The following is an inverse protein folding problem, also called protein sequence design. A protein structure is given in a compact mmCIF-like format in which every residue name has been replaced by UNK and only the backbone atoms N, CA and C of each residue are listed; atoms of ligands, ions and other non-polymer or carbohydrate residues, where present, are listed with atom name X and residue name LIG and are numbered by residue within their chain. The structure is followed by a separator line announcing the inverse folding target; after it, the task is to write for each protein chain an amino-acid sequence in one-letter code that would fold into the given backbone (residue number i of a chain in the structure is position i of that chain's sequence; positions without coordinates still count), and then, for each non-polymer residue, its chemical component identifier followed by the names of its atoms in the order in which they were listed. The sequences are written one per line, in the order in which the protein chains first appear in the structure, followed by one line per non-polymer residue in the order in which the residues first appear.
data_IF_980499185624
#
_entry.id   IF_980499185624
#
_cell.length_a   1.000
_cell.length_b   1.000
_cell.length_c   1.000
_cell.angle_alpha   90.00
_cell.angle_beta   90.00
_cell.angle_gamma   90.00
#
_symmetry.space_group_name_H-M   'P 1'
#
loop_
_entity.id
_entity.type
_entity.pdbx_description
1 polymer ?
#
# COMPACT_ATOMS: atom_id res chain seq x y z
N UNK A 1 46.88 -31.59 -67.13
CA UNK A 1 47.44 -31.23 -65.41
C UNK A 1 47.16 -29.81 -65.14
N UNK A 2 46.47 -29.26 -64.55
CA UNK A 2 45.92 -29.88 -63.72
C UNK A 2 44.60 -29.04 -62.81
N UNK A 3 43.69 -29.51 -62.54
CA UNK A 3 42.19 -28.73 -61.95
C UNK A 3 42.82 -28.48 -60.33
N UNK A 4 42.35 -27.41 -59.99
CA UNK A 4 42.30 -27.12 -58.79
C UNK A 4 41.22 -26.04 -58.31
N UNK A 5 39.90 -27.06 -58.44
CA UNK A 5 38.63 -26.38 -57.56
C UNK A 5 38.99 -26.42 -55.88
N UNK A 6 38.02 -25.57 -55.01
CA UNK A 6 37.93 -25.33 -53.83
C UNK A 6 39.21 -24.87 -53.14
N UNK A 7 38.22 -23.55 -52.29
CA UNK A 7 38.21 -23.21 -51.31
C UNK A 7 36.86 -22.56 -51.42
N UNK A 8 35.48 -22.91 -51.59
CA UNK A 8 34.73 -21.45 -50.90
C UNK A 8 34.52 -22.09 -49.32
N UNK A 9 34.80 -21.45 -48.51
CA UNK A 9 34.66 -21.50 -46.96
C UNK A 9 32.94 -21.56 -46.02
N UNK A 10 32.42 -22.42 -45.97
CA UNK A 10 30.87 -21.93 -45.51
C UNK A 10 30.98 -21.50 -43.92
N UNK A 11 30.32 -19.84 -44.39
CA UNK A 11 30.02 -19.42 -43.11
C UNK A 11 29.75 -20.17 -41.74
N UNK A 12 30.38 -19.85 -40.95
CA UNK A 12 30.51 -20.32 -39.66
C UNK A 12 28.79 -19.96 -38.51
N UNK A 13 28.40 -20.58 -38.08
CA UNK A 13 26.67 -20.22 -37.36
C UNK A 13 27.20 -19.19 -36.60
N UNK A 14 26.52 -17.85 -36.96
CA UNK A 14 26.43 -17.06 -35.98
C UNK A 14 25.77 -17.47 -34.71
N UNK A 15 26.53 -17.34 -33.62
CA UNK A 15 26.78 -17.37 -33.06
C UNK A 15 25.78 -16.68 -31.85
N UNK A 16 24.86 -16.46 -31.98
CA UNK A 16 23.66 -15.67 -31.36
C UNK A 16 23.97 -16.19 -29.97
N UNK A 17 25.37 -15.22 -28.88
CA UNK A 17 25.18 -14.55 -27.95
C UNK A 17 24.39 -14.07 -27.16
N UNK A 18 23.14 -14.54 -27.05
CA UNK A 18 21.99 -13.75 -25.91
C UNK A 18 23.04 -13.28 -24.69
N UNK A 19 23.53 -12.29 -24.69
CA UNK A 19 24.02 -10.99 -23.74
C UNK A 19 22.31 -10.93 -22.69
N UNK A 20 21.91 -11.72 -22.43
CA UNK A 20 20.69 -11.70 -20.99
C UNK A 20 21.80 -10.71 -19.79
N UNK A 21 21.87 -9.64 -19.89
CA UNK A 21 22.85 -9.08 -18.39
C UNK A 21 21.96 -9.94 -17.58
N UNK A 22 22.55 -10.42 -16.33
CA UNK A 22 22.02 -10.85 -15.36
C UNK A 22 21.33 -9.13 -14.49
N UNK A 23 19.88 -9.73 -14.37
CA UNK A 23 19.08 -8.32 -13.86
C UNK A 23 19.62 -8.13 -12.74
N UNK A 24 20.89 -7.39 -12.24
CA UNK A 24 21.11 -7.00 -10.76
C UNK A 24 20.26 -7.12 -9.81
N UNK A 25 20.28 -8.59 -9.18
CA UNK A 25 19.57 -8.62 -8.08
C UNK A 25 19.40 -7.52 -6.99
N UNK A 26 18.90 -6.65 -6.81
CA UNK A 26 18.09 -5.67 -6.09
C UNK A 26 18.61 -6.35 -4.68
N UNK A 27 19.66 -5.76 -3.78
CA UNK A 27 20.12 -6.07 -2.18
C UNK A 27 19.07 -6.11 -2.04
N UNK A 28 19.04 -7.74 -1.01
CA UNK A 28 17.61 -7.76 -0.30
C UNK A 28 17.86 -7.15 1.24
N UNK A 29 17.67 -5.54 0.94
CA UNK A 29 17.72 -5.26 2.24
C UNK A 29 16.31 -5.04 3.22
N UNK A 30 15.12 -5.39 2.73
CA UNK A 30 14.27 -6.02 3.77
C UNK A 30 14.33 -7.40 4.48
N UNK A 31 13.83 -7.43 5.45
CA UNK A 31 13.95 -8.57 6.00
C UNK A 31 12.48 -9.10 6.15
N UNK A 32 12.21 -10.02 6.75
CA UNK A 32 10.51 -10.66 6.96
C UNK A 32 9.91 -9.58 7.89
N UNK A 33 10.29 -9.42 9.17
CA UNK A 33 9.61 -8.10 9.86
C UNK A 33 9.77 -6.72 9.40
N UNK A 34 10.23 -6.49 8.81
CA UNK A 34 10.37 -5.12 7.54
C UNK A 34 9.18 -5.20 6.75
N UNK A 35 9.28 -6.49 5.82
CA UNK A 35 7.97 -6.64 5.23
C UNK A 35 6.40 -6.59 5.95
N UNK A 36 6.47 -7.44 6.82
CA UNK A 36 5.41 -7.86 7.78
C UNK A 36 4.68 -6.36 8.36
N UNK A 37 5.81 -5.60 9.08
CA UNK A 37 5.92 -4.40 9.59
C UNK A 37 5.20 -3.27 8.80
N UNK A 38 5.45 -3.18 7.65
CA UNK A 38 5.32 -2.61 6.42
C UNK A 38 4.01 -3.11 5.86
N UNK A 39 3.67 -4.23 5.60
CA UNK A 39 2.05 -4.61 4.49
C UNK A 39 0.83 -3.93 5.83
N UNK A 40 1.35 -4.18 7.36
CA UNK A 40 -0.20 -4.01 8.32
C UNK A 40 -0.08 -2.50 8.63
N UNK A 41 1.28 -2.13 8.36
CA UNK A 41 1.07 -0.45 8.50
C UNK A 41 0.03 0.00 7.21
N UNK A 42 0.54 -0.02 6.08
CA UNK A 42 -0.16 0.02 4.88
C UNK A 42 -1.16 -0.75 5.15
N UNK A 43 -1.85 -1.24 5.56
CA UNK A 43 -3.30 -2.23 5.59
C UNK A 43 -4.17 -1.28 6.56
N UNK A 44 -3.76 -0.84 7.71
CA UNK A 44 -4.19 -1.08 9.10
C UNK A 44 -3.66 0.87 9.26
N UNK A 45 -4.18 1.87 8.20
CA UNK A 45 -4.10 2.96 8.64
C UNK A 45 -4.85 3.55 9.40
N UNK A 46 -4.40 4.31 10.36
CA UNK A 46 -5.17 5.03 11.25
C UNK A 46 -6.51 6.13 11.07
N UNK A 47 -6.47 6.81 9.45
CA UNK A 47 -7.37 7.02 8.74
C UNK A 47 -8.80 6.16 8.75
N UNK A 48 -8.56 5.16 8.73
CA UNK A 48 -9.39 4.01 8.53
C UNK A 48 -10.47 3.72 9.35
N UNK A 49 -9.20 3.64 10.52
CA UNK A 49 -10.30 3.27 11.82
C UNK A 49 -11.01 4.62 12.53
N UNK A 50 -10.54 5.82 12.37
CA UNK A 50 -11.71 6.88 12.26
C UNK A 50 -12.81 6.83 11.29
N UNK A 51 -12.54 6.48 10.15
CA UNK A 51 -13.78 6.04 9.20
C UNK A 51 -15.04 5.32 9.35
N UNK A 52 -14.65 4.29 10.29
CA UNK A 52 -14.94 2.94 10.69
C UNK A 52 -15.48 3.17 12.21
N UNK A 53 -15.23 4.05 13.07
CA UNK A 53 -15.44 4.99 14.21
C UNK A 53 -16.69 5.80 13.57
N UNK A 54 -16.48 6.33 12.62
CA UNK A 54 -17.74 7.41 12.13
C UNK A 54 -19.46 6.53 11.91
N UNK A 55 -18.79 5.66 10.97
CA UNK A 55 -19.83 4.81 10.41
C UNK A 55 -20.56 4.01 11.26
N UNK A 56 -20.13 3.93 13.11
CA UNK A 56 -20.61 3.26 14.09
C UNK A 56 -20.41 1.83 14.22
N UNK A 57 -21.07 0.92 15.07
CA UNK A 57 -21.09 -0.64 15.30
C UNK A 57 -21.42 -1.72 14.18
N UNK A 58 -22.15 -1.28 13.29
CA UNK A 58 -22.00 -1.69 12.24
C UNK A 58 -21.00 -2.36 11.11
N UNK A 59 -19.95 -1.10 11.14
CA UNK A 59 -18.81 -1.21 10.36
C UNK A 59 -18.26 -2.08 11.21
N UNK A 60 -18.00 -3.02 12.03
CA UNK A 60 -17.27 -3.80 12.65
C UNK A 60 -17.26 -5.10 12.14
N UNK A 61 -19.01 -5.76 11.79
CA UNK A 61 -19.71 -6.62 11.10
C UNK A 61 -19.36 -6.78 9.87
N UNK A 62 -18.98 -5.55 9.13
CA UNK A 62 -18.46 -5.50 7.93
C UNK A 62 -17.24 -5.48 7.58
N UNK A 63 -16.38 -5.17 8.26
CA UNK A 63 -14.98 -5.09 8.48
C UNK A 63 -14.76 -6.89 8.42
N UNK A 64 -15.32 -7.27 9.38
CA UNK A 64 -15.42 -9.17 9.29
C UNK A 64 -15.75 -9.33 8.41
N UNK A 65 -16.87 -9.28 8.24
CA UNK A 65 -17.44 -9.87 6.48
C UNK A 65 -16.34 -9.81 5.13
N UNK A 66 -15.85 -8.49 4.83
CA UNK A 66 -14.57 -7.93 4.05
C UNK A 66 -13.21 -8.55 4.05
N UNK A 67 -12.72 -9.01 5.79
CA UNK A 67 -11.70 -9.92 5.70
C UNK A 67 -11.67 -11.27 5.36
N UNK A 68 -12.86 -11.86 6.16
CA UNK A 68 -13.32 -13.39 5.55
C UNK A 68 -13.38 -13.56 4.25
N UNK A 69 -14.32 -12.47 3.47
CA UNK A 69 -14.70 -13.25 1.85
C UNK A 69 -13.72 -12.27 0.90
N UNK A 70 -13.19 -11.25 1.37
CA UNK A 70 -12.56 -10.66 0.75
C UNK A 70 -10.96 -10.25 0.58
N UNK A 71 -10.51 -10.09 1.93
CA UNK A 71 -9.05 -10.28 2.37
C UNK A 71 -8.72 -12.20 1.98
N UNK A 72 -9.23 -12.69 3.12
CA UNK A 72 -8.34 -14.35 3.01
C UNK A 72 -8.38 -14.76 1.21
N UNK A 73 -9.59 -14.57 1.05
CA UNK A 73 -9.07 -15.08 -0.82
C UNK A 73 -8.21 -14.66 -1.50
N UNK A 74 -7.96 -12.85 -1.34
CA UNK A 74 -7.09 -11.89 -2.50
C UNK A 74 -5.73 -12.34 -1.62
N UNK A 75 -5.44 -12.48 -0.37
CA UNK A 75 -4.31 -12.86 0.28
C UNK A 75 -3.99 -14.39 -0.59
N UNK A 76 -4.27 -14.79 -0.50
CA UNK A 76 -3.89 -16.44 -1.24
C UNK A 76 -3.83 -16.52 -2.35
N UNK A 77 -4.39 -15.60 -2.72
CA UNK A 77 -4.04 -15.53 -4.89
C UNK A 77 -3.34 -14.90 -5.01
N UNK A 78 -2.60 -14.01 -4.10
CA UNK A 78 -1.72 -12.94 -4.01
C UNK A 78 0.06 -13.65 -3.68
N UNK A 79 -0.60 -14.74 -3.10
CA UNK A 79 0.88 -15.95 -2.32
C UNK A 79 1.19 -16.89 -3.42
N UNK A 80 0.13 -17.09 -4.10
CA UNK A 80 -0.12 -18.45 -5.31
C UNK A 80 0.64 -17.48 -6.47
N UNK A 81 0.07 -16.42 -6.98
CA UNK A 81 0.93 -15.69 -8.21
C UNK A 81 2.38 -15.07 -7.51
N UNK A 82 2.74 -14.35 -6.85
CA UNK A 82 3.97 -14.17 -5.80
C UNK A 82 5.08 -15.29 -6.21
N UNK A 83 4.58 -16.61 -5.76
CA UNK A 83 5.36 -18.14 -5.76
C UNK A 83 5.94 -18.47 -7.30
N UNK A 84 4.72 -18.43 -7.90
CA UNK A 84 4.76 -19.00 -9.35
C UNK A 84 5.52 -17.64 -10.48
N UNK A 85 5.66 -16.31 -10.17
CA UNK A 85 6.10 -15.32 -10.95
C UNK A 85 6.70 -14.49 -10.29
N UNK A 86 8.24 -15.03 -10.12
CA UNK A 86 8.64 -14.12 -8.98
C UNK A 86 9.53 -13.14 -9.35
N UNK A 87 9.17 -12.83 -10.60
CA UNK A 87 9.52 -11.86 -11.55
C UNK A 87 8.97 -10.44 -10.81
N UNK A 88 9.83 -8.94 -10.59
CA UNK A 88 9.55 -7.90 -10.42
C UNK A 88 8.57 -7.28 -11.30
N UNK A 89 7.40 -7.22 -10.67
CA UNK A 89 6.26 -6.51 -11.69
C UNK A 89 4.77 -6.90 -11.26
N UNK A 90 4.91 -7.60 -9.83
CA UNK A 90 3.30 -7.93 -9.61
C UNK A 90 2.37 -7.79 -10.56
N UNK A 91 1.13 -7.27 -9.93
CA UNK A 91 -0.14 -7.46 -10.90
C UNK A 91 -0.03 -6.64 -12.38
N UNK A 92 1.13 -6.41 -12.61
CA UNK A 92 1.10 -5.95 -14.51
C UNK A 92 1.35 -7.50 -15.00
N UNK A 93 3.12 -8.12 -14.41
CA UNK A 93 3.28 -9.48 -14.88
C UNK A 93 2.31 -10.44 -14.91
N UNK A 94 1.42 -10.36 -13.74
CA UNK A 94 0.50 -11.64 -13.53
C UNK A 94 -0.54 -11.22 -14.65
N UNK A 95 -1.29 -10.23 -14.64
CA UNK A 95 -2.26 -9.65 -16.18
C UNK A 95 -1.90 -9.86 -17.23
N UNK A 96 -0.19 -9.72 -17.49
CA UNK A 96 0.22 -10.03 -18.74
C UNK A 96 0.60 -11.19 -19.01
N UNK A 97 0.77 -12.35 -18.06
CA UNK A 97 0.65 -13.31 -18.50
C UNK A 97 -0.09 -14.41 -18.75
N UNK A 98 -1.36 -14.17 -17.50
CA UNK A 98 -2.68 -14.92 -17.76
C UNK A 98 -3.16 -14.17 -19.43
N UNK A 99 -3.18 -12.87 -19.31
CA UNK A 99 -4.27 -12.23 -21.03
C UNK A 99 -3.65 -11.87 -21.51
N UNK A 100 -2.24 -11.62 -21.75
CA UNK A 100 -1.74 -11.14 -22.92
C UNK A 100 -1.20 -9.94 -22.60
N UNK A 101 -0.40 -9.06 -23.42
CA UNK A 101 0.33 -7.96 -23.33
C UNK A 101 -0.46 -6.37 -23.32
N UNK A 102 -1.76 -6.40 -23.85
CA UNK A 102 -2.92 -5.90 -23.97
C UNK A 102 -3.30 -5.38 -22.60
N UNK A 103 -3.94 -6.52 -21.76
CA UNK A 103 -4.16 -6.62 -20.37
C UNK A 103 -3.10 -6.34 -19.14
N UNK A 104 -1.51 -6.62 -19.49
CA UNK A 104 -0.48 -6.33 -18.95
C UNK A 104 -0.75 -4.81 -18.67
N UNK A 105 -1.40 -4.20 -19.72
CA UNK A 105 -0.67 -2.64 -19.83
C UNK A 105 -1.98 -1.86 -19.08
N UNK A 106 -3.21 -2.29 -19.40
CA UNK A 106 -4.61 -2.16 -19.19
C UNK A 106 -4.52 -2.18 -16.85
N UNK A 107 -3.79 -3.04 -16.76
CA UNK A 107 -3.57 -3.49 -14.87
C UNK A 107 -2.32 -2.20 -14.62
N UNK A 108 -1.31 -2.52 -15.33
CA UNK A 108 -0.36 -0.95 -15.11
C UNK A 108 -0.63 0.38 -14.76
N UNK A 109 -1.80 1.17 -16.32
CA UNK A 109 -1.94 1.74 -16.17
C UNK A 109 -2.72 2.45 -15.18
N UNK A 110 -4.21 1.27 -14.75
CA UNK A 110 -4.84 1.41 -13.84
C UNK A 110 -3.78 1.87 -12.82
N UNK A 111 -3.52 0.97 -12.15
CA UNK A 111 -2.05 0.75 -11.34
C UNK A 111 -1.14 2.59 -10.87
N UNK A 112 -0.97 2.74 -11.98
CA UNK A 112 0.04 4.39 -11.82
C UNK A 112 -1.00 5.03 -12.03
N UNK A 113 -2.29 5.13 -12.45
CA UNK A 113 -3.77 6.16 -12.34
C UNK A 113 -3.72 6.36 -10.80
N UNK A 114 -4.22 5.24 -10.35
CA UNK A 114 -4.44 5.26 -8.62
C UNK A 114 -3.60 5.59 -7.81
N UNK A 115 -2.14 5.23 -7.83
CA UNK A 115 -1.10 5.91 -7.41
C UNK A 115 -1.28 7.32 -7.51
N UNK A 116 -1.45 7.79 -8.67
CA UNK A 116 -1.50 9.47 -8.59
C UNK A 116 -2.48 10.00 -8.23
N UNK A 117 -3.46 9.30 -7.47
CA UNK A 117 -4.64 10.31 -7.21
C UNK A 117 -4.19 9.83 -5.81
N UNK A 118 -3.72 8.90 -5.18
CA UNK A 118 -4.02 8.42 -3.78
C UNK A 118 -2.91 9.09 -3.13
N UNK A 119 -1.42 9.29 -3.60
CA UNK A 119 -0.52 10.53 -3.21
C UNK A 119 -0.77 11.54 -2.44
N UNK A 120 -1.17 12.44 -3.37
CA UNK A 120 -1.81 13.48 -2.72
C UNK A 120 -3.03 13.75 -1.95
N UNK A 121 -3.60 12.58 -1.95
CA UNK A 121 -4.58 12.56 -0.63
C UNK A 121 -4.17 12.16 0.78
N UNK A 122 -3.09 11.08 0.53
CA UNK A 122 -2.11 11.01 1.32
C UNK A 122 -1.31 11.85 2.29
N UNK A 123 -0.95 12.88 1.46
CA UNK A 123 -0.24 13.95 1.99
C UNK A 123 -1.09 14.99 2.49
N UNK A 124 -2.15 15.32 1.77
CA UNK A 124 -3.03 16.20 2.41
C UNK A 124 -3.65 15.76 3.77
N UNK A 125 -4.14 14.16 4.35
CA UNK A 125 -4.72 13.62 5.05
C UNK A 125 -2.93 13.66 5.84
N UNK A 126 -1.89 13.33 6.35
CA UNK A 126 -0.56 13.53 6.58
C UNK A 126 -0.95 14.53 7.32
N UNK A 127 -1.01 16.20 6.44
CA UNK A 127 -0.62 17.53 7.10
C UNK A 127 -1.66 17.76 7.59
N UNK A 128 -2.80 17.36 7.42
CA UNK A 128 -3.72 17.70 8.35
C UNK A 128 -4.14 17.23 9.39
N UNK A 129 -3.34 15.94 9.80
CA UNK A 129 -3.31 15.03 11.04
C UNK A 129 -1.86 15.79 11.74
N UNK A 130 -0.89 16.21 10.96
CA UNK A 130 0.30 16.45 11.73
C UNK A 130 -0.15 18.20 12.79
N UNK A 131 -1.30 18.45 11.96
CA UNK A 131 -1.90 20.01 12.78
C UNK A 131 -2.41 19.87 14.08
N UNK A 132 -3.30 18.68 14.39
CA UNK A 132 -3.70 18.23 15.65
C UNK A 132 -2.82 17.76 16.84
N UNK A 133 -1.27 17.72 16.45
CA UNK A 133 -0.40 17.48 17.31
C UNK A 133 -0.06 19.04 17.82
N UNK A 134 0.03 20.04 17.43
CA UNK A 134 -0.04 21.49 18.62
C UNK A 134 -1.49 21.70 19.28
N UNK A 135 -2.55 20.85 19.49
CA UNK A 135 -3.51 20.94 20.17
C UNK A 135 -4.59 21.72 20.05
N UNK A 136 -5.25 22.39 20.43
CA UNK A 136 -6.46 23.20 20.15
C UNK A 136 -6.40 23.81 19.37
N UNK A 137 -5.07 24.53 19.38
CA UNK A 137 -4.87 25.52 17.89
C UNK A 137 -4.17 24.80 16.92
N UNK A 138 -4.36 23.76 16.88
CA UNK A 138 -4.27 22.54 15.39
C UNK A 138 -5.78 22.40 14.50
N UNK A 139 -6.79 22.46 15.35
CA UNK A 139 -7.90 22.17 14.69
C UNK A 139 -8.30 23.41 13.33
N UNK A 140 -7.46 24.80 13.67
CA UNK A 140 -8.22 25.82 12.72
C UNK A 140 -7.14 25.92 11.70
N UNK A 141 -5.61 25.24 11.76
CA UNK A 141 -4.58 24.69 10.71
C UNK A 141 -4.93 23.87 10.32
N UNK A 142 -5.81 22.77 10.38
CA UNK A 142 -6.06 21.62 9.86
C UNK A 142 -6.99 21.87 8.53
N UNK A 143 -8.14 22.98 8.95
CA UNK A 143 -8.78 23.71 8.16
C UNK A 143 -8.25 24.93 6.85
N UNK A 144 -7.01 25.73 7.45
CA UNK A 144 -6.29 26.57 6.80
C UNK A 144 -5.84 26.18 5.61
N UNK A 145 -6.85 26.45 4.08
CA UNK A 145 -6.00 26.06 2.92
C UNK A 145 -4.50 25.97 2.57
N UNK A 146 -3.87 27.21 3.24
CA UNK A 146 -2.79 27.56 2.88
C UNK A 146 -1.92 26.50 3.73
N UNK A 147 -1.75 26.56 4.49
CA UNK A 147 -1.31 25.43 5.66
C UNK A 147 -1.33 23.57 5.05
N UNK A 148 -2.25 23.42 4.17
CA UNK A 148 -2.05 22.00 3.94
C UNK A 148 -1.73 22.42 2.33
N UNK A 149 -2.12 23.18 1.50
CA UNK A 149 -0.98 23.67 0.33
C UNK A 149 0.40 23.20 0.78
N UNK A 150 1.17 24.24 1.33
CA UNK A 150 2.61 24.75 1.43
C UNK A 150 2.63 23.00 2.53
N UNK A 151 2.14 22.85 3.47
CA UNK A 151 2.54 21.62 3.71
C UNK A 151 2.91 20.17 2.78
N UNK A 152 1.70 19.79 1.94
CA UNK A 152 1.62 18.95 1.30
C UNK A 152 2.64 19.16 0.07
N UNK A 153 3.09 19.98 -0.23
CA UNK A 153 4.02 20.36 -1.10
C UNK A 153 5.20 20.46 -0.93
N UNK A 154 5.50 20.89 0.45
CA UNK A 154 7.26 20.81 1.29
C UNK A 154 6.96 18.88 1.69
N UNK A 155 5.97 18.26 2.16
CA UNK A 155 6.09 17.23 2.71
C UNK A 155 6.32 16.28 1.09
N UNK A 156 5.92 16.61 0.04
CA UNK A 156 6.04 15.56 -1.04
C UNK A 156 8.10 16.08 -1.56
N UNK A 157 8.13 17.32 -1.29
CA UNK A 157 9.55 17.64 -1.83
C UNK A 157 10.40 16.77 -0.85
N UNK A 158 10.34 16.64 0.63
CA UNK A 158 10.99 15.50 1.55
C UNK A 158 10.80 14.27 0.70
N UNK A 159 9.49 14.04 0.53
CA UNK A 159 9.79 12.59 0.07
C UNK A 159 10.34 12.02 -1.02
N UNK A 160 10.50 13.22 -2.03
CA UNK A 160 11.10 12.83 -3.16
C UNK A 160 12.48 12.60 -2.74
N UNK A 161 12.90 13.87 -2.19
CA UNK A 161 14.29 13.90 -2.03
C UNK A 161 15.09 12.85 -1.01
N UNK A 162 14.24 12.52 -0.14
CA UNK A 162 14.46 11.04 0.58
C UNK A 162 14.52 9.24 -0.46
N UNK A 163 13.33 9.55 -1.22
CA UNK A 163 13.36 8.68 -2.37
C UNK A 163 15.03 8.50 -3.17
N UNK A 164 15.53 9.87 -3.59
CA UNK A 164 16.68 10.25 -4.23
C UNK A 164 17.90 9.48 -3.54
N UNK A 165 17.80 9.99 -2.23
CA UNK A 165 19.04 10.11 -1.56
C UNK A 165 19.39 8.85 -1.03
N UNK A 166 18.83 7.45 -1.24
CA UNK A 166 18.96 6.46 -1.05
C UNK A 166 18.30 5.07 -0.63
N UNK A 167 17.82 4.10 -0.96
CA UNK A 167 16.94 2.66 0.09
C UNK A 167 16.86 2.69 0.96
N UNK A 168 18.61 2.58 1.57
CA UNK A 168 18.85 2.20 3.12
C UNK A 168 17.92 3.22 4.09
N UNK A 169 17.41 4.62 4.07
CA UNK A 169 17.45 5.52 5.12
C UNK A 169 15.64 5.31 4.53
N UNK A 170 15.53 4.91 3.58
CA UNK A 170 13.77 4.34 3.46
C UNK A 170 13.47 3.48 4.19
N UNK A 171 14.40 2.72 4.58
CA UNK A 171 13.85 1.12 5.35
C UNK A 171 13.72 2.00 6.69
N UNK A 172 14.84 2.67 7.45
CA UNK A 172 14.29 3.46 8.83
C UNK A 172 13.76 4.34 9.06
N UNK A 173 12.84 5.13 7.40
CA UNK A 173 11.75 6.02 7.76
C UNK A 173 10.52 5.24 7.64
N UNK A 174 10.88 3.75 6.90
CA UNK A 174 9.25 3.36 6.36
C UNK A 174 9.66 2.39 8.30
N UNK A 175 10.17 2.06 8.75
CA UNK A 175 10.24 1.56 10.46
C UNK A 175 9.67 2.05 10.77
N UNK A 176 10.22 3.03 11.36
CA UNK A 176 10.31 4.18 12.45
C UNK A 176 8.13 4.58 11.76
N UNK A 177 8.18 5.10 10.87
CA UNK A 177 6.57 5.48 10.20
C UNK A 177 5.73 4.28 10.82
N UNK A 178 6.27 3.03 10.59
CA UNK A 178 5.33 1.86 10.95
C UNK A 178 5.15 1.95 13.09
N UNK A 179 6.45 2.07 13.63
CA UNK A 179 6.45 2.24 15.03
C UNK A 179 5.26 3.50 15.48
N UNK A 180 5.78 4.47 14.95
CA UNK A 180 4.75 5.96 14.87
C UNK A 180 3.49 5.64 14.53
N UNK A 181 2.97 4.52 13.98
CA UNK A 181 1.80 4.13 13.37
C UNK A 181 1.09 3.58 14.66
N UNK A 182 1.46 2.72 15.10
CA UNK A 182 1.57 1.16 16.20
C UNK A 182 1.16 1.91 17.77
N UNK A 183 1.95 3.04 17.93
CA UNK A 183 1.46 3.74 19.02
C UNK A 183 0.51 4.51 19.50
N UNK A 184 0.01 5.76 18.78
CA UNK A 184 -1.23 5.63 18.78
C UNK A 184 -2.31 4.83 19.25
N UNK A 185 -2.14 3.54 17.92
CA UNK A 185 -3.04 2.51 17.98
C UNK A 185 -3.26 1.61 18.88
N UNK A 186 -1.60 1.71 19.97
CA UNK A 186 -1.90 0.65 20.97
C UNK A 186 -2.40 1.67 22.19
N UNK A 187 -2.06 2.99 21.99
CA UNK A 187 -2.87 4.00 23.14
C UNK A 187 -4.45 3.84 23.23
N UNK A 188 -4.82 3.75 21.93
CA UNK A 188 -6.56 3.62 21.73
C UNK A 188 -6.81 2.33 22.11
N UNK A 189 -6.07 0.97 22.00
CA UNK A 189 -7.00 -0.26 21.86
C UNK A 189 -6.98 -0.58 23.40
N UNK A 190 -5.76 -0.11 24.12
CA UNK A 190 -5.33 0.04 25.90
C UNK A 190 -6.40 0.99 26.51
N UNK A 191 -6.74 2.31 25.95
CA UNK A 191 -7.54 3.07 26.60
C UNK A 191 -9.02 2.44 26.23
N UNK A 192 -9.32 2.18 25.25
CA UNK A 192 -10.77 0.96 25.21
C UNK A 192 -10.92 0.01 25.99
N UNK A 193 -9.73 -0.69 26.05
CA UNK A 193 -9.77 -1.97 27.18
C UNK A 193 -9.86 -1.35 28.17
N UNK A 194 -9.53 -0.46 28.77
CA UNK A 194 -9.65 -0.02 29.97
C UNK A 194 -10.48 0.75 30.74
N UNK A 195 -11.21 1.39 29.69
CA UNK A 195 -12.63 2.40 29.82
C UNK A 195 -13.43 1.01 29.66
N UNK A 196 -13.86 -0.19 29.10
CA UNK A 196 -14.81 -1.21 29.29
C UNK A 196 -14.46 -1.81 30.15
N UNK A 197 -13.18 -2.31 31.18
CA UNK A 197 -13.21 -2.65 32.53
C UNK A 197 -13.91 -1.92 33.69
N UNK A 198 -13.61 -0.80 33.66
CA UNK A 198 -14.28 0.24 34.44
C UNK A 198 -15.40 0.73 34.37
N UNK A 199 -16.23 1.19 32.96
CA UNK A 199 -17.88 1.48 32.94
C UNK A 199 -18.46 0.56 32.06
N UNK A 200 -18.13 -0.44 31.84
CA UNK A 200 -18.50 -0.92 30.57
C UNK A 200 -18.62 -0.09 29.34
N UNK A 201 -18.99 -0.70 28.28
CA UNK A 201 -18.83 0.00 26.80
C UNK A 201 -20.57 0.90 26.91
N UNK A 202 -19.78 1.96 26.09
CA UNK A 202 -21.09 3.10 26.38
C UNK A 202 -21.97 2.40 25.12
N UNK A 203 -21.25 1.61 24.24
CA UNK A 203 -21.42 0.91 23.30
C UNK A 203 -22.58 -0.26 23.10
N UNK A 204 -23.65 -0.38 22.82
CA UNK A 204 -24.62 -1.57 23.37
C UNK A 204 -23.99 -2.32 22.25
N UNK A 205 -23.09 -3.18 22.51
CA UNK A 205 -22.53 -4.42 21.40
C UNK A 205 -23.95 -5.28 21.93
N UNK A 206 -25.03 -5.69 20.65
CA UNK A 206 -26.36 -6.28 20.70
C UNK A 206 -25.69 -7.00 19.43
N UNK A 207 -26.43 -7.91 19.15
CA UNK A 207 -26.45 -8.52 17.97
C UNK A 207 -26.67 -7.53 16.95
N UNK A 208 -28.45 -7.72 17.53
CA UNK A 208 -29.30 -6.51 16.51
C UNK A 208 -28.27 -5.29 16.08
N UNK A 209 -27.66 -4.11 17.10
CA UNK A 209 -26.68 -2.90 16.48
C UNK A 209 -25.55 -3.71 15.43
N UNK A 210 -25.10 -4.68 15.98
CA UNK A 210 -24.07 -4.93 14.68
C UNK A 210 -24.36 -5.58 13.47
N UNK A 211 -25.43 -6.45 13.20
CA UNK A 211 -26.29 -6.07 11.98
C UNK A 211 -26.47 -4.82 11.01
N UNK A 212 -25.84 -5.20 9.85
CA UNK A 212 -25.50 -4.53 8.66
C UNK A 212 -27.08 -3.52 8.44
N UNK A 213 -27.74 -2.84 9.00
CA UNK A 213 -29.07 -1.93 8.82
C UNK A 213 -28.75 -1.24 7.14
N UNK A 214 -29.82 -1.58 6.31
CA UNK A 214 -29.62 -1.12 5.40
C UNK A 214 -30.23 0.75 5.30
N UNK A 215 -29.09 1.41 5.54
CA UNK A 215 -29.58 3.36 5.38
C UNK A 215 -28.90 3.99 4.30
N UNK A 216 -29.45 4.43 3.74
CA UNK A 216 -29.07 5.13 2.70
C UNK A 216 -28.05 6.23 2.91
N UNK A 217 -28.21 6.83 3.88
CA UNK A 217 -27.47 7.88 4.51
C UNK A 217 -25.88 7.98 5.11
N UNK A 218 -25.75 6.61 4.93
CA UNK A 218 -24.36 5.94 5.47
C UNK A 218 -23.61 5.84 4.49
N UNK A 219 -24.69 5.49 2.98
CA UNK A 219 -23.79 5.20 1.63
C UNK A 219 -22.93 6.21 1.25
N UNK A 220 -21.43 6.36 1.87
CA UNK A 220 -20.84 7.34 0.63
C UNK A 220 -19.92 6.79 -0.17
N UNK A 221 -20.48 7.63 -1.84
CA UNK A 221 -19.96 7.06 -2.99
C UNK A 221 -19.02 8.17 -3.48
N UNK A 222 -18.44 8.73 -2.37
CA UNK A 222 -17.62 10.01 -2.92
C UNK A 222 -16.09 9.72 -1.41
N UNK A 223 -16.09 8.74 -1.08
CA UNK A 223 -15.00 8.76 0.13
C UNK A 223 -13.44 8.16 -0.65
#
# INVERSE_FOLDING_TARGET
MSATSSDISPAGPAASSGISDPIKQLRKEMGFWDVLLFNIATVLGPRWIAAAAHNGSSSISLWVLAAVFFFLPMALVINELSSRFPEEGGLYVWSKEAFGDFHGFVAGWNYWIYTVFYFPGLLLASVSMSAYVLGGKGVDLAQNRAYLEVGSYLMLAVAVGLNIIGLNIGKWLQNAGGVATYLPLLILTSVAGVMCMRGGSVTHFTWANMMPTWNWDTVNFWS
#
